data_IF_798421110047
#
_entry.id   IF_798421110047
#
_cell.length_a   1.000
_cell.length_b   1.000
_cell.length_c   1.000
_cell.angle_alpha   90.00
_cell.angle_beta   90.00
_cell.angle_gamma   90.00
#
_symmetry.space_group_name_H-M   'P 1'
#
loop_
_entity.id
_entity.type
_entity.pdbx_description
1 polymer ?
#
# COMPACT_ATOMS: atom_id res chain seq x y z
N UNK A 1 15.71 -20.22 19.44
CA UNK A 1 14.23 -20.95 19.04
C UNK A 1 13.11 -20.28 19.70
N UNK A 2 12.68 -18.78 19.43
CA UNK A 2 12.06 -18.27 20.30
C UNK A 2 11.27 -17.16 18.80
N UNK A 3 10.49 -17.72 18.92
CA UNK A 3 9.22 -16.97 18.77
C UNK A 3 8.56 -16.34 19.41
N UNK A 4 8.25 -15.00 19.30
CA UNK A 4 7.53 -14.19 20.91
C UNK A 4 6.69 -12.93 20.00
N UNK A 5 5.24 -13.35 20.55
CA UNK A 5 4.56 -12.26 19.98
C UNK A 5 3.72 -11.82 21.35
N UNK A 6 3.72 -10.64 21.77
CA UNK A 6 3.48 -10.20 23.26
C UNK A 6 2.24 -8.96 22.91
N UNK A 7 1.28 -8.86 21.65
CA UNK A 7 0.59 -8.30 21.15
C UNK A 7 0.61 -6.92 21.67
N UNK A 8 1.69 -6.13 21.43
CA UNK A 8 1.55 -4.91 21.68
C UNK A 8 2.22 -4.09 20.00
N UNK A 9 1.61 -4.30 19.01
CA UNK A 9 2.29 -3.90 17.89
C UNK A 9 2.51 -2.13 18.03
N UNK A 10 1.72 -1.25 18.81
CA UNK A 10 2.52 0.14 18.98
C UNK A 10 3.43 0.21 19.88
N UNK A 11 3.94 -0.30 20.87
CA UNK A 11 5.56 -0.17 21.49
C UNK A 11 6.46 -1.13 21.02
N UNK A 12 6.44 -2.28 20.34
CA UNK A 12 7.05 -3.37 19.85
C UNK A 12 7.03 -3.45 18.54
N UNK A 13 8.21 -3.28 17.85
CA UNK A 13 8.41 -2.98 16.77
C UNK A 13 8.34 -4.52 15.60
N UNK A 14 8.38 -5.65 16.58
CA UNK A 14 8.41 -6.79 16.42
C UNK A 14 7.04 -7.42 16.16
N UNK A 15 6.36 -6.74 16.99
CA UNK A 15 4.99 -6.88 17.16
C UNK A 15 4.22 -6.66 15.58
N UNK A 16 4.63 -5.57 15.46
CA UNK A 16 3.78 -4.78 14.06
C UNK A 16 4.17 -5.44 13.29
N UNK A 17 5.84 -5.60 12.96
CA UNK A 17 5.92 -6.44 11.86
C UNK A 17 5.19 -8.16 11.80
N UNK A 18 5.06 -8.96 12.86
CA UNK A 18 4.49 -9.55 12.64
C UNK A 18 2.80 -9.94 12.07
N UNK A 19 1.78 -8.39 12.80
CA UNK A 19 1.04 -8.10 12.68
C UNK A 19 0.55 -7.99 10.68
N UNK A 20 1.61 -7.29 10.47
CA UNK A 20 1.70 -6.72 8.99
C UNK A 20 1.81 -7.89 8.45
N UNK A 21 2.54 -9.36 8.32
CA UNK A 21 2.89 -10.11 7.74
C UNK A 21 1.67 -11.22 8.11
N UNK A 22 0.80 -11.11 8.95
CA UNK A 22 -0.39 -12.16 9.79
C UNK A 22 0.34 -13.20 10.02
N UNK A 23 1.48 -13.30 11.01
CA UNK A 23 2.32 -14.02 11.43
C UNK A 23 2.21 -13.72 13.12
N UNK A 24 0.94 -14.30 13.67
CA UNK A 24 0.37 -13.58 14.76
C UNK A 24 -0.10 -15.13 15.42
N UNK A 25 -0.13 -15.80 14.98
CA UNK A 25 -0.94 -17.43 15.15
C UNK A 25 0.41 -17.96 16.06
N UNK A 26 0.48 -18.30 17.45
CA UNK A 26 1.29 -19.22 18.05
C UNK A 26 1.75 -20.70 18.00
N UNK A 27 0.40 -21.19 17.25
CA UNK A 27 0.83 -22.55 16.37
C UNK A 27 1.20 -22.75 14.65
N UNK A 28 1.92 -21.84 14.30
CA UNK A 28 1.88 -21.68 12.78
C UNK A 28 3.35 -20.66 12.74
N UNK A 29 3.86 -20.93 13.21
CA UNK A 29 5.44 -20.15 13.61
C UNK A 29 6.31 -20.29 12.06
N UNK A 30 5.49 -18.76 11.15
CA UNK A 30 6.30 -18.40 9.88
C UNK A 30 8.07 -18.01 10.09
N UNK A 31 7.93 -16.93 11.20
CA UNK A 31 9.30 -16.09 11.14
C UNK A 31 9.95 -16.23 12.34
N UNK A 32 11.08 -16.26 12.43
CA UNK A 32 12.06 -16.32 13.74
C UNK A 32 12.17 -15.08 14.63
N UNK A 33 12.41 -15.05 15.19
CA UNK A 33 12.41 -14.03 16.19
C UNK A 33 14.18 -13.25 15.62
N UNK A 34 14.53 -13.75 15.48
CA UNK A 34 16.09 -13.54 14.77
C UNK A 34 15.80 -12.61 13.49
N UNK A 35 15.23 -13.55 12.32
CA UNK A 35 14.93 -12.90 11.02
C UNK A 35 14.08 -11.71 11.03
N UNK A 36 13.27 -11.46 12.00
CA UNK A 36 12.46 -10.31 12.25
C UNK A 36 13.10 -9.22 12.74
N UNK A 37 14.19 -9.63 13.52
CA UNK A 37 15.14 -8.35 13.89
C UNK A 37 16.54 -8.21 13.29
N UNK A 38 16.93 -9.16 12.13
CA UNK A 38 17.87 -8.46 10.78
C UNK A 38 16.58 -7.67 9.76
N UNK A 39 15.75 -8.43 9.68
CA UNK A 39 14.52 -6.98 8.59
C UNK A 39 14.88 -5.49 9.26
N UNK A 40 14.57 -5.63 10.98
CA UNK A 40 14.40 -4.35 11.22
C UNK A 40 15.17 -3.68 11.66
N UNK A 41 16.92 -4.23 11.50
CA UNK A 41 18.18 -3.93 11.86
C UNK A 41 18.11 -3.20 9.78
N UNK A 42 17.89 -4.21 9.19
CA UNK A 42 17.97 -3.55 7.87
C UNK A 42 17.70 -2.36 7.15
N UNK A 43 16.34 -2.40 7.59
CA UNK A 43 15.34 -0.91 7.44
C UNK A 43 15.21 -0.27 8.05
N UNK A 44 15.19 -0.30 9.43
CA UNK A 44 14.79 0.23 10.25
C UNK A 44 12.90 -0.53 11.13
N UNK A 45 13.03 0.63 12.42
CA UNK A 45 11.63 0.07 13.41
C UNK A 45 10.69 1.23 13.19
N UNK A 46 10.35 2.12 12.12
CA UNK A 46 9.87 3.48 12.13
C UNK A 46 8.95 3.61 10.76
N UNK A 47 7.71 3.75 10.75
CA UNK A 47 6.97 4.56 9.44
C UNK A 47 7.38 3.73 8.42
N UNK A 48 7.69 4.07 7.36
CA UNK A 48 8.20 3.57 5.97
C UNK A 48 8.76 2.14 6.31
N UNK A 49 10.21 2.37 6.07
CA UNK A 49 10.94 1.44 7.00
C UNK A 49 10.03 -0.15 7.27
N UNK A 50 9.22 -0.12 8.13
CA UNK A 50 8.44 -1.17 8.74
C UNK A 50 7.91 -1.87 7.60
N UNK A 51 7.23 -0.88 6.74
CA UNK A 51 6.66 -1.42 5.44
C UNK A 51 7.76 -2.48 4.72
N UNK A 52 8.47 -1.73 4.26
CA UNK A 52 10.21 -2.58 3.30
C UNK A 52 10.08 -3.86 3.73
N UNK A 53 10.16 -3.71 5.24
CA UNK A 53 10.45 -5.00 6.06
C UNK A 53 9.84 -5.58 5.61
N UNK A 54 8.34 -5.35 6.01
CA UNK A 54 7.41 -6.47 5.78
C UNK A 54 6.82 -7.16 4.70
N UNK A 55 7.60 -5.99 3.31
CA UNK A 55 7.77 -6.56 1.94
C UNK A 55 8.78 -7.99 1.69
N UNK A 56 9.71 -7.27 2.38
CA UNK A 56 10.71 -8.17 1.82
C UNK A 56 10.35 -9.91 3.37
N UNK A 57 9.87 -9.51 4.26
CA UNK A 57 9.29 -10.57 5.06
C UNK A 57 8.17 -11.59 4.01
N UNK A 58 7.53 -10.47 3.43
CA UNK A 58 6.64 -11.68 2.61
C UNK A 58 7.00 -12.31 1.78
N UNK A 59 7.85 -11.84 0.58
CA UNK A 59 9.08 -12.39 -0.18
C UNK A 59 9.30 -13.58 0.29
N UNK A 60 10.16 -13.79 1.05
CA UNK A 60 10.65 -14.64 2.08
C UNK A 60 9.90 -15.59 2.61
N UNK A 61 8.78 -15.33 2.70
CA UNK A 61 7.70 -16.56 3.05
C UNK A 61 7.11 -17.37 1.95
N UNK A 62 7.06 -15.36 0.52
CA UNK A 62 6.52 -16.27 -1.00
C UNK A 62 7.86 -17.22 -1.05
N UNK A 63 9.43 -16.99 -1.07
CA UNK A 63 9.99 -18.30 -1.81
C UNK A 63 10.26 -19.33 -1.09
N UNK A 64 9.74 -19.63 0.58
CA UNK A 64 9.54 -20.66 0.78
C UNK A 64 8.85 -21.59 0.74
N UNK A 65 7.33 -21.21 0.57
CA UNK A 65 6.55 -21.78 0.12
C UNK A 65 6.22 -21.93 -1.46
N UNK A 66 6.86 -21.63 -2.20
CA UNK A 66 7.04 -21.52 -3.46
C UNK A 66 8.56 -23.32 -3.77
N UNK A 67 9.27 -23.59 -2.73
CA UNK A 67 10.05 -24.48 -3.20
C UNK A 67 8.66 -25.75 -2.46
N UNK A 68 8.47 -25.04 -1.58
CA UNK A 68 6.78 -26.82 -1.50
C UNK A 68 5.65 -26.89 -2.23
N UNK A 69 5.85 -26.06 -3.38
CA UNK A 69 4.57 -26.71 -4.42
C UNK A 69 4.94 -27.84 -5.09
N UNK A 70 5.60 -27.97 -5.23
CA UNK A 70 6.71 -28.77 -6.18
C UNK A 70 6.39 -30.54 -5.44
N UNK A 71 6.12 -30.29 -4.14
CA UNK A 71 5.98 -31.57 -3.83
C UNK A 71 4.45 -31.64 -3.23
N UNK A 72 3.63 -30.72 -3.65
CA UNK A 72 2.03 -30.72 -3.30
C UNK A 72 1.31 -31.77 -4.06
N UNK A 73 0.86 -32.77 -3.24
CA UNK A 73 -0.31 -33.70 -3.65
C UNK A 73 -1.49 -34.11 -2.94
N UNK A 74 -1.88 -32.37 -2.22
CA UNK A 74 -2.80 -32.66 -0.99
C UNK A 74 -3.73 -31.60 -1.50
N UNK A 75 -5.04 -31.58 -0.50
CA UNK A 75 -5.89 -30.43 -1.13
C UNK A 75 -5.67 -29.18 -1.21
N UNK A 76 -6.59 -28.67 -2.41
CA UNK A 76 -6.57 -27.45 -2.92
C UNK A 76 -6.81 -26.33 -2.52
N UNK A 77 -7.53 -26.08 -1.30
CA UNK A 77 -7.84 -25.00 -0.21
C UNK A 77 -6.20 -24.71 0.48
N UNK A 78 -5.58 -25.81 0.90
CA UNK A 78 -4.24 -24.82 2.01
C UNK A 78 -2.73 -25.28 1.19
N UNK A 79 -3.54 -25.56 -0.25
CA UNK A 79 -2.02 -25.39 -1.43
C UNK A 79 -0.93 -24.28 -1.22
N UNK A 80 0.36 -24.40 -1.27
CA UNK A 80 1.36 -23.78 -1.06
C UNK A 80 0.94 -22.56 -1.94
N UNK A 81 0.64 -22.94 -3.78
CA UNK A 81 0.69 -21.76 -4.78
C UNK A 81 -0.33 -20.56 -4.04
N UNK A 82 -1.56 -21.26 -3.62
CA UNK A 82 -2.20 -20.05 -2.59
C UNK A 82 -1.63 -19.38 -2.35
N UNK A 83 -0.52 -19.60 -1.16
CA UNK A 83 0.46 -18.97 -0.20
C UNK A 83 0.79 -18.22 -0.45
N UNK A 84 1.58 -18.77 -1.47
CA UNK A 84 2.75 -17.67 -2.52
C UNK A 84 1.82 -16.63 -3.01
N UNK A 85 0.69 -16.58 -3.59
CA UNK A 85 -0.29 -15.76 -4.45
C UNK A 85 -0.46 -14.93 -3.24
N UNK A 86 -0.81 -15.17 -1.90
CA UNK A 86 -1.31 -13.95 -0.95
C UNK A 86 -0.16 -13.58 -0.59
N UNK A 87 0.75 -14.05 0.00
CA UNK A 87 1.85 -12.99 0.36
C UNK A 87 2.43 -12.21 -1.24
N UNK A 88 2.56 -12.62 -2.25
CA UNK A 88 2.79 -11.49 -3.07
C UNK A 88 2.17 -10.34 -3.30
N UNK A 89 0.52 -11.36 -3.48
CA UNK A 89 -0.43 -9.96 -3.53
C UNK A 89 0.18 -8.27 -2.15
N UNK A 90 0.02 -9.55 -1.13
CA UNK A 90 0.27 -8.16 -0.10
C UNK A 90 1.34 -7.48 -0.03
N UNK A 91 2.60 -8.10 -0.71
CA UNK A 91 3.91 -7.46 -0.57
C UNK A 91 3.38 -6.33 -2.09
N UNK A 92 2.41 -6.58 -2.62
CA UNK A 92 2.45 -5.84 -3.98
C UNK A 92 1.81 -4.56 -3.45
N UNK A 93 0.44 -4.89 -2.84
CA UNK A 93 -0.48 -3.55 -1.70
C UNK A 93 0.58 -2.65 -0.67
N UNK A 94 1.41 -3.19 -0.06
CA UNK A 94 2.96 -2.37 0.87
C UNK A 94 3.50 -1.74 -0.38
N UNK A 95 3.88 -1.92 -1.03
CA UNK A 95 4.22 -1.14 -2.15
C UNK A 95 3.73 -0.30 -2.67
N UNK A 96 2.40 -0.71 -3.34
CA UNK A 96 1.58 1.14 -3.20
C UNK A 96 1.46 1.86 -2.74
N UNK A 97 1.52 1.13 -1.46
CA UNK A 97 0.72 2.34 -0.14
C UNK A 97 2.28 2.82 -0.23
N UNK A 98 3.57 2.63 0.16
CA UNK A 98 4.60 3.28 0.01
C UNK A 98 4.59 4.57 -0.97
N UNK A 99 4.35 3.68 -2.68
CA UNK A 99 4.37 4.53 -3.41
C UNK A 99 3.65 5.91 -4.21
N UNK A 100 2.44 6.21 -2.68
CA UNK A 100 1.44 6.80 -2.91
C UNK A 100 1.30 7.47 -1.71
N UNK A 101 1.80 7.21 -0.64
CA UNK A 101 2.56 8.06 0.32
C UNK A 101 3.93 9.49 -0.08
N UNK A 102 4.54 8.77 -1.05
CA UNK A 102 5.46 9.62 -1.47
C UNK A 102 4.94 10.59 -2.69
N UNK A 103 3.69 10.69 -3.35
CA UNK A 103 3.55 11.21 -3.98
C UNK A 103 2.18 12.39 -3.35
N UNK A 104 1.95 12.24 -1.92
CA UNK A 104 1.30 13.08 -1.22
C UNK A 104 2.26 14.22 -0.27
N UNK A 105 3.32 14.21 -1.02
CA UNK A 105 4.28 15.23 -0.63
C UNK A 105 4.87 16.00 -2.07
N UNK A 106 4.65 15.47 -3.17
CA UNK A 106 5.06 15.88 -4.35
C UNK A 106 3.54 16.34 -5.50
N UNK A 107 2.70 16.71 -4.91
CA UNK A 107 1.45 17.70 -6.01
C UNK A 107 0.18 17.52 -5.28
N UNK A 108 0.26 18.75 -4.41
CA UNK A 108 -1.17 19.05 -5.48
C UNK A 108 -0.51 20.55 -6.14
N UNK A 109 -0.35 20.65 -7.20
CA UNK A 109 -0.22 21.98 -8.12
C UNK A 109 -2.07 22.84 -8.08
N UNK A 110 -2.07 23.83 -7.44
CA UNK A 110 -3.09 24.49 -7.82
C UNK A 110 -3.74 24.71 -8.95
N UNK A 111 -4.07 24.16 -9.63
CA UNK A 111 -4.59 24.73 -10.92
C UNK A 111 -5.34 23.37 -12.15
N UNK A 112 -6.76 22.99 -11.60
CA UNK A 112 -7.67 22.79 -12.94
C UNK A 112 -8.63 23.47 -12.15
N UNK A 113 -8.83 25.01 -12.13
CA UNK A 113 -10.49 25.64 -11.51
C UNK A 113 -11.42 25.64 -13.26
N UNK A 114 -12.03 24.57 -13.16
CA UNK A 114 -12.75 24.79 -14.88
C UNK A 114 -13.68 25.88 -15.02
N UNK A 115 -13.92 26.62 -13.58
CA UNK A 115 -14.45 28.21 -13.67
C UNK A 115 -14.29 29.14 -14.60
N UNK A 116 -12.81 29.30 -14.63
CA UNK A 116 -12.03 30.41 -15.68
C UNK A 116 -12.06 30.66 -17.28
N UNK A 117 -12.31 29.68 -17.80
CA UNK A 117 -12.43 29.77 -19.35
C UNK A 117 -13.95 29.67 -19.70
N UNK A 118 -15.37 30.19 -19.38
CA UNK A 118 -15.91 30.50 -20.08
C UNK A 118 -16.76 31.48 -19.23
N UNK A 119 -16.79 32.68 -19.21
CA UNK A 119 -18.37 34.06 -19.36
C UNK A 119 -16.48 35.36 -19.37
N UNK A 120 -15.71 35.41 -19.96
CA UNK A 120 -15.14 36.77 -20.43
C UNK A 120 -16.34 37.00 -22.20
N UNK A 121 -17.40 37.21 -22.02
CA UNK A 121 -17.97 37.56 -23.16
C UNK A 121 -19.27 38.40 -22.49
N UNK A 122 -18.65 39.87 -22.32
CA UNK A 122 -19.93 41.05 -21.71
C UNK A 122 -20.23 41.35 -23.60
N UNK A 123 -21.31 40.73 -23.85
CA UNK A 123 -21.73 40.79 -24.97
C UNK A 123 -23.47 41.59 -24.61
N UNK A 124 -23.26 42.47 -24.06
CA UNK A 124 -24.46 43.66 -24.20
C UNK A 124 -25.11 43.47 -25.25
N UNK A 125 -25.92 42.65 -25.48
CA UNK A 125 -26.77 43.04 -26.76
C UNK A 125 -28.28 44.22 -26.06
N UNK A 126 -28.00 45.29 -25.78
CA UNK A 126 -28.71 46.58 -25.61
C UNK A 126 -29.82 46.03 -26.95
N UNK A 127 -30.48 45.43 -26.97
CA UNK A 127 -32.06 45.84 -27.20
C UNK A 127 -32.55 47.18 -27.67
N UNK A 128 -32.13 48.45 -28.10
CA UNK A 128 -32.67 49.47 -28.57
C UNK A 128 -32.55 49.74 -29.94
N UNK A 129 -33.70 49.27 -30.67
CA UNK A 129 -34.76 49.60 -31.68
C UNK A 129 -34.37 51.10 -32.11
N UNK A 130 -33.56 51.18 -33.11
CA UNK A 130 -33.59 52.70 -33.76
C UNK A 130 -34.98 52.52 -34.79
N UNK A 131 -35.96 53.66 -34.46
CA UNK A 131 -36.98 54.20 -35.14
C UNK A 131 -36.46 54.70 -36.28
N UNK A 132 -36.59 54.33 -37.33
CA UNK A 132 -36.79 55.27 -38.48
C UNK A 132 -37.59 56.44 -38.36
N UNK A 133 -37.22 57.62 -38.25
CA UNK A 133 -37.35 59.05 -38.78
C UNK A 133 -37.19 59.27 -39.85
N UNK A 134 -37.92 59.53 -40.79
CA UNK A 134 -37.55 60.14 -41.90
C UNK A 134 -38.11 61.71 -42.16
N UNK A 135 -37.53 62.41 -42.72
CA UNK A 135 -37.71 63.82 -42.40
C UNK A 135 -38.55 64.15 -43.80
#
# INVERSE_FOLDING_TARGET
>A
MDWTYTNDPEHVPRDKLRELVGDTNSLDKQLSDQTIAELLGKYGTTGNALYEAAIEACETLAAKYARDQIEWTGDETNSPALKVDNYLKLAREYRKQLSEKGKEGKARKPGFNRTTFGKSAQFSRSSKYPGYGSG
#
